data_IF_082540021241
#
_entry.id   IF_082540021241
#
_cell.length_a   1.000
_cell.length_b   1.000
_cell.length_c   1.000
_cell.angle_alpha   90.00
_cell.angle_beta   90.00
_cell.angle_gamma   90.00
#
_symmetry.space_group_name_H-M   'P 1'
#
loop_
_entity.id
_entity.type
_entity.pdbx_description
1 polymer ?
#
# COMPACT_ATOMS: atom_id res chain seq x y z
N UNK A 1 1.00 0.30 27.64
CA UNK A 1 1.76 -0.03 26.58
C UNK A 1 2.89 0.71 25.97
N UNK A 2 4.39 0.49 25.47
CA UNK A 2 5.47 1.41 25.30
C UNK A 2 5.17 1.87 23.81
N UNK A 3 5.37 3.12 24.03
CA UNK A 3 5.26 4.22 22.38
C UNK A 3 5.96 3.04 21.59
N UNK A 4 5.29 3.19 20.45
CA UNK A 4 6.36 2.98 19.09
C UNK A 4 5.33 4.09 18.49
N UNK A 5 6.85 4.31 17.36
CA UNK A 5 6.85 5.48 16.29
C UNK A 5 7.57 4.63 15.72
N UNK A 6 6.74 4.86 13.70
CA UNK A 6 6.52 3.88 12.59
C UNK A 6 6.49 5.19 11.82
N UNK A 7 8.08 5.44 10.66
CA UNK A 7 7.37 6.42 10.18
C UNK A 7 7.84 5.84 8.43
N UNK A 8 6.73 5.90 7.68
CA UNK A 8 6.53 5.53 6.08
C UNK A 8 6.74 6.76 5.22
N UNK A 9 7.71 6.53 4.76
CA UNK A 9 8.28 7.12 3.30
C UNK A 9 7.32 6.51 1.99
N UNK A 10 6.11 7.93 1.78
CA UNK A 10 4.99 7.41 0.98
C UNK A 10 5.52 7.83 -0.44
N UNK A 11 5.18 7.11 -1.65
CA UNK A 11 5.99 7.37 -3.20
C UNK A 11 4.73 6.87 -3.69
N UNK A 12 4.12 7.56 -4.69
CA UNK A 12 3.07 7.78 -6.20
C UNK A 12 2.42 9.08 -5.91
N UNK A 13 0.97 9.05 -6.85
CA UNK A 13 0.76 8.24 -7.51
C UNK A 13 1.48 7.39 -8.50
N UNK A 14 1.40 6.22 -8.13
CA UNK A 14 1.87 5.04 -9.69
C UNK A 14 0.35 4.17 -10.33
N UNK A 15 0.89 4.05 -11.77
CA UNK A 15 0.07 3.13 -11.94
C UNK A 15 0.01 1.56 -11.64
N UNK A 16 -0.98 0.47 -12.10
CA UNK A 16 -0.19 -0.63 -11.49
C UNK A 16 0.66 -1.48 -12.70
N UNK A 17 1.29 -0.40 -14.03
CA UNK A 17 2.43 -0.62 -14.69
C UNK A 17 3.36 -0.81 -13.78
N UNK A 18 3.43 0.69 -13.64
CA UNK A 18 4.52 1.23 -12.98
C UNK A 18 5.18 0.18 -11.87
N UNK A 19 4.21 -0.05 -11.00
CA UNK A 19 4.79 -0.75 -10.01
C UNK A 19 5.32 -1.99 -10.41
N UNK A 20 4.74 -2.49 -11.37
CA UNK A 20 6.08 -3.93 -11.93
C UNK A 20 6.94 -3.66 -12.32
N UNK A 21 7.53 -2.58 -12.30
CA UNK A 21 8.85 -1.97 -12.71
C UNK A 21 9.53 -1.67 -11.25
N UNK A 22 9.30 -1.46 -10.15
CA UNK A 22 9.48 -0.88 -9.18
C UNK A 22 10.47 -2.25 -8.92
N UNK A 23 11.34 -1.33 -8.08
CA UNK A 23 13.09 -2.26 -7.22
C UNK A 23 12.37 -2.04 -5.83
N UNK A 24 11.26 -1.16 -5.19
CA UNK A 24 10.97 -1.22 -3.87
C UNK A 24 10.53 -2.90 -3.65
N UNK A 25 11.44 -2.94 -2.16
CA UNK A 25 10.91 -4.22 -1.41
C UNK A 25 9.62 -3.75 -0.78
N UNK A 26 10.21 -4.99 0.60
CA UNK A 26 8.77 -5.04 1.34
C UNK A 26 8.88 -3.44 2.33
N UNK A 27 7.01 -3.58 2.58
CA UNK A 27 6.72 -1.94 3.34
C UNK A 27 5.04 -2.10 3.13
N UNK A 28 4.52 -0.93 3.10
CA UNK A 28 2.96 -1.06 3.31
C UNK A 28 2.82 -0.38 1.32
N UNK A 29 1.22 -0.92 1.30
CA UNK A 29 0.81 -0.14 -0.03
C UNK A 29 -0.94 0.32 -0.05
N UNK A 30 -1.12 1.55 -0.38
CA UNK A 30 -2.70 1.42 -0.83
C UNK A 30 -3.35 1.65 -2.00
N UNK A 31 -4.09 1.15 -2.28
CA UNK A 31 -4.95 1.70 -3.57
C UNK A 31 -6.07 2.60 -3.44
N UNK A 32 -6.09 3.46 -4.78
CA UNK A 32 -6.93 4.57 -4.70
C UNK A 32 -7.42 4.86 -6.27
N UNK A 33 -8.83 5.06 -5.97
CA UNK A 33 -9.74 5.59 -6.86
C UNK A 33 -10.79 5.77 -6.91
N UNK A 34 -11.77 4.91 -7.82
CA UNK A 34 -13.16 4.48 -7.81
C UNK A 34 -13.81 3.43 -8.00
N UNK A 35 -14.86 3.09 -6.88
CA UNK A 35 -15.30 1.72 -7.18
C UNK A 35 -16.93 2.37 -8.30
N UNK A 36 -17.54 1.37 -8.50
CA UNK A 36 -18.59 1.41 -9.69
C UNK A 36 -19.31 2.16 -8.22
N UNK A 37 -20.03 3.50 -9.04
CA UNK A 37 -21.25 4.28 -8.30
C UNK A 37 -20.82 5.50 -7.34
N UNK A 38 -19.00 5.63 -7.26
CA UNK A 38 -18.72 6.56 -6.54
C UNK A 38 -18.79 7.46 -7.45
N UNK A 39 -18.68 8.85 -6.51
CA UNK A 39 -18.11 10.12 -7.10
C UNK A 39 -17.27 10.56 -6.90
N UNK A 40 -16.39 10.30 -6.10
CA UNK A 40 -14.86 11.26 -5.47
C UNK A 40 -14.13 9.68 -5.42
N UNK A 41 -12.51 10.09 -5.90
CA UNK A 41 -11.36 9.11 -5.84
C UNK A 41 -11.37 9.02 -4.28
N UNK A 42 -11.31 7.95 -3.59
CA UNK A 42 -10.82 7.62 -2.51
C UNK A 42 -10.00 6.57 -2.24
N UNK A 43 -9.24 6.08 -1.10
CA UNK A 43 -8.37 5.45 -0.63
C UNK A 43 -9.49 4.01 -0.77
N UNK A 44 -8.71 2.77 -1.02
CA UNK A 44 -10.10 1.88 -1.53
C UNK A 44 -9.79 0.48 -0.73
N UNK A 45 -7.59 0.44 -0.40
CA UNK A 45 -7.60 -1.10 0.20
C UNK A 45 -5.77 -0.31 0.79
N UNK A 46 -5.42 -0.42 1.78
CA UNK A 46 -4.53 -0.98 1.93
C UNK A 46 -3.84 -2.63 2.56
N UNK A 47 -2.67 -2.54 2.37
CA UNK A 47 -2.32 -3.71 2.36
C UNK A 47 -0.78 -3.83 2.31
N UNK A 48 -0.21 -4.44 3.18
CA UNK A 48 1.49 -5.07 3.43
C UNK A 48 1.68 -6.82 2.61
N UNK A 49 3.26 -6.31 2.17
CA UNK A 49 3.92 -6.81 1.49
C UNK A 49 5.38 -7.28 2.60
N UNK A 50 5.85 -8.43 2.95
CA UNK A 50 6.94 -8.76 3.12
C UNK A 50 8.37 -8.88 2.04
N UNK A 51 7.89 -8.90 0.87
CA UNK A 51 8.72 -9.40 -0.21
C UNK A 51 8.59 -8.22 -1.36
N UNK A 52 9.14 -8.06 -2.53
CA UNK A 52 8.67 -7.13 -3.39
C UNK A 52 7.82 -6.45 -4.15
N UNK A 53 7.06 -5.38 -3.72
CA UNK A 53 5.66 -4.78 -4.28
C UNK A 53 5.60 -5.28 -5.58
N UNK A 54 5.91 -5.38 -6.75
CA UNK A 54 6.17 -6.16 -8.04
C UNK A 54 5.23 -7.46 -7.91
N UNK A 55 5.85 -8.76 -6.94
CA UNK A 55 5.53 -9.75 -6.87
C UNK A 55 3.94 -9.50 -6.15
N UNK A 56 3.88 -8.86 -5.07
CA UNK A 56 2.15 -8.64 -4.22
C UNK A 56 1.49 -8.43 -5.43
N UNK A 57 1.58 -7.08 -6.14
CA UNK A 57 0.83 -6.54 -6.96
C UNK A 57 0.34 -7.10 -8.06
N UNK A 58 1.27 -7.93 -8.49
CA UNK A 58 0.49 -8.86 -9.57
C UNK A 58 0.32 -9.88 -9.14
N UNK A 59 0.21 -10.35 -8.35
CA UNK A 59 -0.99 -11.19 -7.78
C UNK A 59 -2.39 -10.50 -7.62
N UNK A 60 -2.24 -9.91 -7.15
CA UNK A 60 -3.41 -8.60 -6.67
C UNK A 60 -3.82 -7.87 -7.71
N UNK A 61 -3.96 -8.44 -9.07
CA UNK A 61 -4.04 -7.03 -10.44
C UNK A 61 -5.13 -7.70 -10.08
N UNK A 62 -5.75 -8.95 -10.28
CA UNK A 62 -6.97 -9.20 -10.24
C UNK A 62 -7.94 -8.40 -9.48
N UNK A 63 -7.71 -7.84 -7.98
CA UNK A 63 -8.89 -7.46 -7.35
C UNK A 63 -8.23 -5.92 -7.48
N UNK A 64 -7.35 -5.12 -7.85
CA UNK A 64 -7.23 -4.04 -8.90
C UNK A 64 -8.80 -3.87 -9.65
N UNK A 65 -9.26 -5.03 -9.95
CA UNK A 65 -10.67 -5.03 -10.92
C UNK A 65 -11.87 -4.49 -9.93
N UNK A 66 -11.34 -4.40 -8.33
CA UNK A 66 -12.95 -3.92 -7.86
C UNK A 66 -12.59 -1.90 -8.00
N UNK A 67 -11.63 -1.49 -8.19
CA UNK A 67 -11.34 -0.17 -8.60
C UNK A 67 -11.22 0.42 -10.28
N UNK A 68 -12.69 0.66 -10.23
CA UNK A 68 -13.14 0.37 -12.05
C UNK A 68 -12.85 1.82 -12.63
N UNK A 69 -12.57 2.64 -11.76
CA UNK A 69 -12.02 3.86 -12.55
C UNK A 69 -10.74 4.75 -11.74
N UNK A 70 -9.56 5.41 -12.36
CA UNK A 70 -8.38 5.86 -12.22
C UNK A 70 -8.22 5.25 -10.86
N UNK A 71 -7.73 3.94 -11.40
CA UNK A 71 -6.67 2.81 -10.51
C UNK A 71 -5.37 3.30 -10.17
N UNK A 72 -4.93 3.87 -9.23
CA UNK A 72 -3.70 4.40 -8.50
C UNK A 72 -3.18 3.77 -7.49
N UNK A 73 -1.45 3.22 -7.28
CA UNK A 73 -1.02 2.68 -6.37
C UNK A 73 0.07 3.32 -5.94
N UNK A 74 -0.45 3.68 -4.08
CA UNK A 74 1.39 4.24 -3.21
C UNK A 74 1.46 2.98 -2.88
N UNK A 75 3.43 3.09 -2.51
CA UNK A 75 4.13 2.64 -2.12
C UNK A 75 4.94 3.08 -0.78
N UNK A 76 4.25 3.08 0.15
CA UNK A 76 4.90 3.59 1.81
C UNK A 76 6.08 2.31 1.94
N UNK A 77 7.36 2.88 2.15
CA UNK A 77 8.20 2.04 2.73
C UNK A 77 8.47 2.64 4.16
N UNK A 78 9.20 1.72 5.06
CA UNK A 78 9.27 2.13 6.18
C UNK A 78 10.94 2.31 6.43
N UNK A 79 10.72 3.92 6.39
CA UNK A 79 12.04 4.84 7.21
C UNK A 79 12.57 4.42 8.78
N UNK A 80 11.54 4.41 9.73
CA UNK A 80 11.88 4.45 10.80
C UNK A 80 10.56 3.26 11.54
N UNK A 81 10.89 1.99 12.07
CA UNK A 81 12.52 1.80 12.51
C UNK A 81 13.04 1.24 11.52
N UNK A 82 14.92 1.59 11.39
CA UNK A 82 15.55 1.14 10.27
C UNK A 82 15.39 -0.95 10.44
N UNK A 83 15.47 -1.31 10.93
CA UNK A 83 14.95 -3.07 11.38
C UNK A 83 13.46 -2.42 11.82
N UNK A 84 12.43 -3.29 11.06
CA UNK A 84 11.60 -3.49 10.92
C UNK A 84 11.29 -5.25 10.87
N UNK A 85 9.65 -5.89 11.19
CA UNK A 85 9.58 -7.14 11.04
C UNK A 85 8.06 -7.19 10.93
N UNK A 86 7.18 -8.56 10.46
CA UNK A 86 5.75 -7.82 9.98
C UNK A 86 4.80 -7.54 10.55
N UNK A 87 5.14 -7.64 12.87
CA UNK A 87 4.02 -6.78 13.40
C UNK A 87 4.45 -5.20 12.91
N UNK A 88 5.66 -4.74 13.01
CA UNK A 88 5.60 -3.31 12.21
C UNK A 88 4.57 -2.57 11.35
N UNK A 89 4.45 -3.61 10.39
CA UNK A 89 3.67 -3.63 9.16
C UNK A 89 2.24 -3.82 9.42
N UNK A 90 2.25 -4.86 10.30
CA UNK A 90 0.44 -5.38 10.45
C UNK A 90 0.08 -4.08 11.48
N UNK A 91 0.83 -3.21 12.60
CA UNK A 91 0.53 -2.59 13.43
C UNK A 91 0.20 -0.72 12.36
N UNK A 92 1.54 -0.38 11.78
CA UNK A 92 1.09 0.30 10.78
C UNK A 92 -0.35 0.34 10.06
N UNK A 93 -0.65 -0.87 9.05
CA UNK A 93 -1.44 -1.16 8.45
C UNK A 93 -3.00 -1.13 9.32
N UNK A 94 -3.29 -1.46 10.58
CA UNK A 94 -4.38 -1.38 11.98
C UNK A 94 -4.47 0.00 11.12
N UNK A 95 -3.20 0.89 11.98
CA UNK A 95 -3.37 2.20 12.37
C UNK A 95 -3.91 3.12 11.36
N UNK A 96 -3.51 2.68 10.05
CA UNK A 96 -4.09 3.46 8.58
C UNK A 96 -5.63 3.43 8.60
N UNK A 97 -6.09 1.54 8.86
CA UNK A 97 -7.91 1.33 8.17
C UNK A 97 -8.55 1.67 9.71
N UNK A 98 -8.00 1.60 11.11
CA UNK A 98 -8.83 1.82 11.96
C UNK A 98 -8.77 3.51 12.62
N UNK A 99 -8.06 4.41 12.11
CA UNK A 99 -7.73 5.59 12.97
C UNK A 99 -7.75 7.05 11.45
#
# INVERSE_FOLDING_TARGET
>A
MALRTIVIGWRGPHTPEEVGFSDLEKGLYFLAGRRRYERQDQIQYFGITEGPYRRRLNRWHHALGQVTKNPTVWLGQVEYPRRFDRRHLELAEGCLIYF
#
